data_IF_235112268022
#
_entry.id   IF_235112268022
#
_cell.length_a   1.000
_cell.length_b   1.000
_cell.length_c   1.000
_cell.angle_alpha   90.00
_cell.angle_beta   90.00
_cell.angle_gamma   90.00
#
_symmetry.space_group_name_H-M   'P 1'
#
loop_
_entity.id
_entity.type
_entity.pdbx_description
1 polymer ?
#
# COMPACT_ATOMS: atom_id res chain seq x y z
N UNK A 1 38.91 51.53 -7.19
CA UNK A 1 37.32 51.83 -7.14
C UNK A 1 37.06 52.16 -5.86
N UNK A 2 35.84 53.40 -5.95
CA UNK A 2 35.42 53.91 -4.98
C UNK A 2 34.82 53.17 -3.61
N UNK A 3 34.88 53.11 -2.68
CA UNK A 3 33.99 52.19 -1.05
C UNK A 3 32.64 52.40 -1.79
N UNK A 4 31.73 53.27 -1.92
CA UNK A 4 30.28 53.20 -2.51
C UNK A 4 29.89 52.01 -3.76
N UNK A 5 31.11 52.13 -4.41
CA UNK A 5 30.63 51.03 -5.48
C UNK A 5 30.76 49.75 -5.06
N UNK A 6 31.92 49.66 -3.86
CA UNK A 6 31.82 48.11 -3.30
C UNK A 6 30.58 47.57 -2.25
N UNK A 7 30.14 49.03 -2.15
CA UNK A 7 28.98 48.62 -1.15
C UNK A 7 27.73 48.13 -1.64
N UNK A 8 27.45 49.03 -2.83
CA UNK A 8 26.73 48.97 -3.51
C UNK A 8 26.32 47.22 -4.67
N UNK A 9 27.76 46.57 -4.62
CA UNK A 9 27.81 45.23 -4.96
C UNK A 9 27.84 44.36 -4.10
N UNK A 10 27.87 44.29 -2.77
CA UNK A 10 27.79 43.94 -1.48
C UNK A 10 26.36 43.75 -1.30
N UNK A 11 25.61 44.62 -1.65
CA UNK A 11 24.24 44.42 -1.21
C UNK A 11 23.51 43.81 -2.68
N UNK A 12 23.82 44.12 -3.39
CA UNK A 12 23.07 42.92 -4.73
C UNK A 12 23.59 42.01 -4.46
N UNK A 13 24.77 41.16 -4.34
CA UNK A 13 25.07 39.92 -4.23
C UNK A 13 24.14 39.32 -2.82
N UNK A 14 24.20 40.33 -1.77
CA UNK A 14 23.32 39.77 -0.74
C UNK A 14 21.48 39.48 -1.21
N UNK A 15 21.31 39.97 -1.69
CA UNK A 15 19.53 39.95 -2.46
C UNK A 15 19.67 38.54 -3.23
N UNK A 16 20.98 38.87 -4.20
CA UNK A 16 20.55 37.27 -4.94
C UNK A 16 20.59 36.33 -4.48
N UNK A 17 21.83 36.13 -3.36
CA UNK A 17 21.97 34.94 -2.03
C UNK A 17 20.45 34.77 -1.35
N UNK A 18 19.93 35.88 -1.19
CA UNK A 18 18.51 35.86 -0.26
C UNK A 18 17.48 35.24 -1.61
N UNK A 19 17.27 36.08 -2.89
CA UNK A 19 16.03 35.64 -3.84
C UNK A 19 16.11 33.68 -4.27
N UNK A 20 17.68 33.42 -4.42
CA UNK A 20 17.88 31.86 -4.63
C UNK A 20 17.54 30.82 -3.52
N UNK A 21 17.97 31.66 -2.32
CA UNK A 21 17.00 30.63 -1.08
C UNK A 21 16.22 30.48 -0.94
N UNK A 22 15.34 31.72 -1.09
CA UNK A 22 13.40 31.80 -1.24
C UNK A 22 13.45 30.80 -2.09
N UNK A 23 13.58 31.09 -3.52
CA UNK A 23 13.49 29.92 -5.02
C UNK A 23 13.21 28.64 -3.94
N UNK A 24 14.67 27.99 -3.52
CA UNK A 24 14.88 26.84 -3.05
C UNK A 24 14.00 26.56 -2.10
N UNK A 25 13.76 26.78 -0.98
CA UNK A 25 12.84 26.62 -0.38
C UNK A 25 11.20 26.25 -0.24
N UNK A 26 10.77 27.58 -2.00
CA UNK A 26 9.62 27.48 -2.23
C UNK A 26 9.33 26.04 -2.86
N UNK A 27 10.67 25.57 -3.65
CA UNK A 27 10.45 23.90 -4.22
C UNK A 27 10.20 22.88 -3.89
N UNK A 28 11.46 22.68 -2.67
CA UNK A 28 11.62 22.32 -1.28
C UNK A 28 9.73 21.68 -0.94
N UNK A 29 9.05 23.01 -0.74
CA UNK A 29 7.95 23.06 -0.10
C UNK A 29 7.34 22.47 -0.92
N UNK A 30 7.23 22.93 -2.52
CA UNK A 30 6.05 22.19 -3.46
C UNK A 30 6.61 20.58 -3.51
N UNK A 31 7.78 20.72 -3.66
CA UNK A 31 8.12 18.71 -3.85
C UNK A 31 7.53 17.64 -2.71
N UNK A 32 7.74 18.40 -1.78
CA UNK A 32 7.28 17.65 0.12
C UNK A 32 5.64 17.39 -0.53
N UNK A 33 5.59 18.41 -0.61
CA UNK A 33 3.62 18.73 -0.91
C UNK A 33 3.51 17.17 -2.18
N UNK A 34 4.08 17.40 -3.43
CA UNK A 34 3.55 16.30 -4.54
C UNK A 34 4.26 14.49 -3.25
N UNK A 35 5.14 14.79 -2.84
CA UNK A 35 5.41 13.43 -2.28
C UNK A 35 4.52 12.87 -1.18
N UNK A 36 3.82 13.68 -0.23
CA UNK A 36 2.62 13.54 0.45
C UNK A 36 1.44 13.06 -0.40
N UNK A 37 1.25 14.10 -1.45
CA UNK A 37 -0.08 13.39 -2.11
C UNK A 37 0.32 12.43 -3.39
N UNK A 38 1.56 11.71 -3.44
CA UNK A 38 2.47 10.25 -4.01
C UNK A 38 1.95 9.46 -3.24
N UNK A 39 2.36 9.87 -1.95
CA UNK A 39 2.14 8.77 -0.48
C UNK A 39 0.67 8.08 -0.20
N UNK A 40 0.13 9.44 -0.35
CA UNK A 40 -1.54 9.08 -0.33
C UNK A 40 -2.20 8.41 -1.02
N UNK A 41 -1.98 8.49 -2.39
CA UNK A 41 -1.98 8.29 -3.56
C UNK A 41 -2.02 6.76 -3.51
N UNK A 42 -0.66 6.03 -3.34
CA UNK A 42 -0.23 5.03 -3.46
C UNK A 42 0.77 5.10 -2.16
N UNK A 43 0.30 4.48 -0.71
CA UNK A 43 1.14 4.35 0.19
C UNK A 43 2.18 2.62 0.40
N UNK A 44 1.93 2.15 -0.51
CA UNK A 44 2.52 0.67 -1.15
C UNK A 44 4.21 1.03 -2.01
N UNK A 45 3.93 1.96 -2.54
CA UNK A 45 5.35 2.25 -3.28
C UNK A 45 6.62 2.96 -2.25
N UNK A 46 6.02 3.23 -1.05
CA UNK A 46 6.85 3.88 0.23
C UNK A 46 6.45 2.89 1.25
N UNK A 47 6.26 1.62 1.45
CA UNK A 47 6.48 0.75 2.07
C UNK A 47 7.78 -0.09 2.81
N UNK A 48 7.62 -0.42 4.02
CA UNK A 48 9.10 -0.55 4.83
C UNK A 48 8.65 -2.33 4.65
N UNK A 49 9.30 -3.59 4.95
CA UNK A 49 9.09 -5.08 4.74
C UNK A 49 8.36 -4.80 6.15
N UNK A 50 7.21 -5.80 6.16
CA UNK A 50 6.18 -6.17 7.35
C UNK A 50 5.23 -5.28 7.29
N UNK A 51 5.29 -3.54 6.94
CA UNK A 51 3.89 -3.25 5.59
C UNK A 51 2.68 -4.11 5.70
N UNK A 52 1.94 -3.74 6.45
CA UNK A 52 0.30 -4.39 6.40
C UNK A 52 -0.71 -3.26 4.93
N UNK A 53 -1.14 -3.99 3.89
CA UNK A 53 -2.28 -3.53 3.14
C UNK A 53 -3.39 -4.08 3.44
N UNK A 54 -4.41 -3.39 3.10
CA UNK A 54 -6.24 -4.03 2.45
C UNK A 54 -6.33 -3.15 1.29
N UNK A 55 -6.70 -4.16 0.23
CA UNK A 55 -7.44 -3.53 -0.82
C UNK A 55 -8.21 -2.67 -1.07
N UNK A 56 -8.20 -1.44 -1.09
CA UNK A 56 -9.54 -0.67 -1.26
C UNK A 56 -10.99 -1.21 -2.02
N UNK A 57 -11.60 -1.34 -1.33
CA UNK A 57 -13.02 -0.95 -1.58
C UNK A 57 -13.43 -0.51 -2.62
N UNK A 58 -13.70 -0.36 -3.68
CA UNK A 58 -14.55 -0.07 -5.12
C UNK A 58 -16.06 -0.01 -4.01
N UNK A 59 -16.42 1.02 -3.90
CA UNK A 59 -18.22 0.98 -3.73
C UNK A 59 -19.18 0.28 -4.19
N UNK A 60 -18.81 -0.12 -5.49
CA UNK A 60 -19.45 -1.42 -6.32
C UNK A 60 -19.13 -3.07 -6.22
N UNK A 61 -18.36 -3.09 -5.26
CA UNK A 61 -17.42 -4.40 -4.47
C UNK A 61 -18.37 -4.23 -3.34
N UNK A 62 -19.46 -4.88 -2.92
CA UNK A 62 -20.89 -4.82 -2.02
C UNK A 62 -19.79 -6.57 -1.33
N UNK A 63 -20.29 -6.26 -0.03
CA UNK A 63 -20.50 -7.38 0.44
C UNK A 63 -18.94 -7.76 -0.05
N UNK A 64 -17.59 -7.42 -0.02
CA UNK A 64 -16.26 -8.21 0.12
C UNK A 64 -15.61 -8.04 1.54
N UNK A 65 -15.73 -8.98 2.14
CA UNK A 65 -14.28 -8.82 2.91
C UNK A 65 -12.84 -8.14 2.80
N UNK A 66 -11.73 -7.52 3.62
CA UNK A 66 -11.11 -6.60 2.99
C UNK A 66 -9.88 -7.79 3.07
N UNK A 67 -9.12 -7.70 1.64
CA UNK A 67 -8.42 -9.28 2.29
C UNK A 67 -6.57 -8.32 2.57
N UNK A 68 -6.34 -9.05 3.51
CA UNK A 68 -4.66 -8.48 3.87
C UNK A 68 -3.68 -8.92 3.41
N UNK A 69 -2.74 -7.66 3.04
CA UNK A 69 -1.41 -8.38 2.29
C UNK A 69 -0.54 -7.86 3.31
N UNK A 70 1.06 -8.48 3.55
CA UNK A 70 1.81 -8.23 4.06
C UNK A 70 3.02 -7.56 2.81
N UNK A 71 3.98 -6.71 2.99
CA UNK A 71 5.16 -6.30 1.88
C UNK A 71 5.90 -7.27 2.15
N UNK A 72 6.53 -8.00 1.58
CA UNK A 72 7.96 -8.55 1.48
C UNK A 72 9.05 -8.09 0.76
N UNK A 73 9.34 -6.83 0.19
CA UNK A 73 10.33 -6.22 -0.22
C UNK A 73 9.92 -5.85 -2.11
N UNK A 74 10.59 -6.01 -2.72
CA UNK A 74 10.93 -5.37 -4.08
C UNK A 74 12.09 -7.13 -5.08
N UNK A 75 11.40 -7.31 -6.17
CA UNK A 75 12.21 -7.73 -7.10
C UNK A 75 13.47 -7.56 -6.88
N UNK A 76 14.08 -8.78 -7.48
CA UNK A 76 15.79 -8.28 -8.07
C UNK A 76 15.68 -8.15 -9.40
N UNK A 77 14.53 -8.61 -10.53
CA UNK A 77 14.25 -9.14 -11.18
C UNK A 77 14.83 -10.59 -11.90
N UNK A 78 14.11 -10.84 -12.58
CA UNK A 78 14.38 -12.12 -13.26
C UNK A 78 15.25 -12.57 -14.65
N UNK A 79 16.59 -12.69 -14.86
CA UNK A 79 16.58 -13.73 -16.32
C UNK A 79 16.14 -14.69 -17.05
N UNK A 80 14.95 -15.20 -16.01
CA UNK A 80 14.49 -16.50 -16.61
C UNK A 80 13.03 -15.63 -16.96
N UNK A 81 12.73 -16.34 -18.47
CA UNK A 81 10.93 -16.24 -18.54
C UNK A 81 10.39 -17.58 -18.55
N UNK A 82 9.85 -17.45 -17.85
CA UNK A 82 8.08 -18.08 -17.60
C UNK A 82 7.35 -18.02 -18.77
N UNK A 83 6.97 -19.07 -19.12
CA UNK A 83 6.09 -19.46 -20.21
C UNK A 83 4.48 -19.38 -19.76
N UNK A 84 3.66 -18.38 -19.82
CA UNK A 84 2.29 -18.21 -19.29
C UNK A 84 1.49 -18.55 -20.87
N UNK A 85 -0.04 -18.59 -20.61
CA UNK A 85 -0.63 -18.37 -22.00
C UNK A 85 -1.03 -17.51 -22.46
N UNK A 86 -0.28 -16.28 -22.07
CA UNK A 86 0.11 -15.15 -23.30
C UNK A 86 1.24 -15.04 -24.11
N UNK A 87 1.99 -15.75 -23.59
CA UNK A 87 3.57 -15.88 -24.11
C UNK A 87 4.38 -15.51 -22.59
N UNK A 88 6.08 -15.56 -23.14
CA UNK A 88 6.83 -15.39 -22.09
C UNK A 88 7.12 -14.54 -21.30
N UNK A 89 6.68 -14.31 -20.39
CA UNK A 89 6.76 -13.24 -19.21
C UNK A 89 8.28 -13.12 -18.43
N UNK A 90 8.79 -12.37 -18.04
CA UNK A 90 10.13 -12.04 -17.49
C UNK A 90 9.70 -10.77 -16.25
N UNK A 91 9.63 -11.59 -14.79
CA UNK A 91 9.61 -10.34 -13.58
C UNK A 91 10.74 -9.01 -13.79
N UNK A 92 10.25 -8.01 -13.89
CA UNK A 92 11.12 -6.76 -13.51
C UNK A 92 12.15 -6.75 -12.48
N UNK A 93 12.58 -6.02 -12.35
CA UNK A 93 13.40 -5.37 -10.99
C UNK A 93 12.35 -4.56 -10.63
N UNK A 94 12.82 -4.23 -9.42
CA UNK A 94 12.07 -3.15 -8.63
C UNK A 94 10.33 -3.21 -8.47
N UNK A 95 9.76 -4.33 -8.95
CA UNK A 95 8.39 -4.76 -8.93
C UNK A 95 8.29 -5.19 -7.08
N UNK A 96 6.72 -4.80 -7.15
CA UNK A 96 6.43 -5.13 -5.00
C UNK A 96 5.84 -5.94 -4.93
N UNK A 97 6.66 -6.80 -3.56
CA UNK A 97 5.98 -8.62 -3.80
C UNK A 97 5.51 -8.44 -2.57
N UNK A 98 4.05 -8.29 -2.59
CA UNK A 98 2.55 -8.84 -0.98
C UNK A 98 2.86 -10.34 -1.38
N UNK A 99 2.62 -10.71 0.09
CA UNK A 99 1.60 -12.19 0.55
C UNK A 99 0.59 -11.96 1.50
N UNK A 100 -0.65 -12.58 0.34
CA UNK A 100 -1.91 -12.76 1.47
C UNK A 100 -1.85 -12.99 2.71
N UNK A 101 -2.60 -12.99 3.37
CA UNK A 101 -2.65 -13.64 4.92
C UNK A 101 -3.81 -14.55 4.87
N UNK A 102 -4.63 -13.93 4.54
CA UNK A 102 -6.26 -14.91 4.81
C UNK A 102 -6.54 -15.72 3.72
N UNK A 103 -6.71 -17.13 4.04
CA UNK A 103 -7.11 -18.37 3.29
C UNK A 103 -7.71 -18.79 2.36
N UNK A 104 -7.65 -17.74 1.36
CA UNK A 104 -8.48 -17.43 -0.09
C UNK A 104 -8.69 -16.27 -0.66
N UNK A 105 -7.88 -16.24 -1.39
CA UNK A 105 -7.56 -14.91 -2.37
C UNK A 105 -8.89 -14.98 -3.41
N UNK A 106 -10.29 -14.66 -3.18
CA UNK A 106 -11.74 -15.35 -3.56
C UNK A 106 -12.11 -14.75 -4.55
N UNK A 107 -10.94 -13.79 -5.65
CA UNK A 107 -11.57 -12.86 -6.47
C UNK A 107 -12.13 -14.01 -7.73
N UNK A 108 -13.22 -15.17 -7.26
CA UNK A 108 -14.24 -15.72 -8.16
C UNK A 108 -14.24 -15.10 -9.58
N UNK A 109 -14.37 -14.04 -10.05
CA UNK A 109 -14.35 -13.21 -11.12
C UNK A 109 -13.75 -11.84 -11.17
N UNK A 110 -12.49 -12.25 -10.79
CA UNK A 110 -11.36 -11.05 -10.89
C UNK A 110 -10.75 -10.17 -10.05
N UNK A 111 -11.46 -9.86 -8.94
CA UNK A 111 -11.09 -8.89 -8.17
C UNK A 111 -10.24 -7.87 -7.89
N UNK A 112 -9.42 -7.39 -6.56
CA UNK A 112 -8.60 -6.79 -7.36
C UNK A 112 -7.48 -6.91 -8.22
N UNK A 113 -7.46 -7.85 -9.18
CA UNK A 113 -6.43 -8.05 -10.89
C UNK A 113 -7.17 -8.05 -11.70
N UNK A 114 -8.22 -7.82 -11.68
CA UNK A 114 -9.13 -7.22 -12.91
C UNK A 114 -9.58 -5.81 -12.83
N UNK A 115 -9.33 -5.41 -11.35
CA UNK A 115 -9.54 -3.63 -11.47
C UNK A 115 -8.16 -3.03 -11.83
N UNK A 116 -6.82 -3.70 -11.76
CA UNK A 116 -5.79 -3.53 -11.76
C UNK A 116 -5.09 -3.95 -13.00
N UNK A 117 -6.11 -4.30 -14.25
CA UNK A 117 -5.72 -5.21 -14.94
C UNK A 117 -4.12 -6.03 -14.46
N UNK A 118 -3.91 -6.67 -13.51
CA UNK A 118 -3.30 -8.05 -13.41
C UNK A 118 -3.67 -9.07 -13.55
N UNK A 119 -4.52 -9.84 -15.11
CA UNK A 119 -4.35 -10.99 -15.30
C UNK A 119 -3.87 -11.08 -16.28
N UNK A 120 -3.36 -12.18 -16.80
CA UNK A 120 -3.69 -13.61 -16.10
C UNK A 120 -2.60 -13.53 -14.58
N UNK A 121 -3.08 -14.37 -13.70
CA UNK A 121 -2.19 -14.27 -12.59
C UNK A 121 -0.96 -14.63 -12.41
N UNK A 122 -0.54 -15.96 -13.14
CA UNK A 122 0.70 -16.21 -13.94
C UNK A 122 1.97 -15.41 -14.17
N UNK A 123 1.32 -13.88 -14.13
CA UNK A 123 2.03 -13.18 -14.65
C UNK A 123 3.16 -12.66 -13.41
N UNK A 124 2.66 -12.76 -12.74
CA UNK A 124 2.43 -11.74 -11.57
C UNK A 124 2.98 -12.71 -10.01
N UNK A 125 3.34 -14.04 -10.79
CA UNK A 125 3.71 -15.12 -9.49
C UNK A 125 5.36 -14.64 -9.09
N UNK A 126 6.12 -14.75 -7.76
CA UNK A 126 7.39 -15.36 -7.52
C UNK A 126 7.57 -16.30 -7.59
N UNK A 127 8.91 -16.97 -8.69
CA UNK A 127 9.25 -18.11 -8.35
C UNK A 127 10.49 -18.33 -7.88
N UNK A 128 10.70 -19.20 -6.52
CA UNK A 128 12.00 -19.38 -6.14
C UNK A 128 13.04 -20.20 -7.18
N UNK A 129 14.26 -20.28 -6.63
CA UNK A 129 15.58 -20.97 -7.80
C UNK A 129 14.96 -22.52 -7.75
N UNK A 130 14.28 -22.84 -7.74
CA UNK A 130 14.31 -24.00 -7.79
C UNK A 130 12.80 -24.39 -8.58
N UNK A 131 12.01 -23.17 -9.26
CA UNK A 131 10.83 -22.85 -10.08
C UNK A 131 9.59 -23.50 -9.54
N UNK A 132 9.49 -22.93 -8.25
CA UNK A 132 8.74 -23.53 -7.53
C UNK A 132 7.89 -22.16 -7.14
N UNK A 133 6.45 -21.76 -6.85
CA UNK A 133 6.25 -20.40 -6.52
C UNK A 133 5.05 -20.54 -5.19
N UNK A 134 4.85 -19.93 -4.11
CA UNK A 134 3.58 -19.99 -3.03
C UNK A 134 2.64 -19.21 -3.68
N UNK A 135 1.26 -19.79 -3.73
CA UNK A 135 0.08 -19.09 -4.26
C UNK A 135 -0.31 -17.92 -3.74
N UNK A 136 -0.15 -17.67 -2.15
CA UNK A 136 -0.12 -16.34 -1.89
C UNK A 136 0.76 -15.27 -1.95
N UNK A 137 1.79 -15.76 -2.81
CA UNK A 137 2.80 -14.62 -2.28
C UNK A 137 3.13 -14.19 -4.40
N UNK A 138 2.82 -13.03 -4.72
CA UNK A 138 2.33 -12.50 -6.04
C UNK A 138 3.31 -10.94 -6.04
N UNK A 139 3.87 -10.66 -7.30
CA UNK A 139 4.60 -9.31 -7.52
C UNK A 139 3.87 -8.58 -8.07
N UNK A 140 3.78 -7.15 -8.26
CA UNK A 140 3.15 -6.09 -9.14
C UNK A 140 4.27 -4.66 -9.37
N UNK A 141 3.92 -4.34 -10.62
CA UNK A 141 4.24 -3.43 -10.89
C UNK A 141 4.30 -1.82 -10.20
N UNK A 142 4.63 -0.94 -10.03
CA UNK A 142 4.28 0.06 -9.18
C UNK A 142 2.59 0.40 -9.58
N UNK A 143 2.83 1.19 -11.08
CA UNK A 143 2.06 1.27 -11.78
C UNK A 143 0.56 0.69 -11.26
N UNK A 144 0.47 -0.67 -11.05
CA UNK A 144 -0.93 -1.31 -10.65
C UNK A 144 -1.44 -1.71 -9.32
N UNK A 145 0.11 -0.96 -8.11
CA UNK A 145 -0.28 -0.57 -6.45
C UNK A 145 -1.16 0.04 -5.89
N UNK A 146 -2.17 0.85 -7.13
CA UNK A 146 -2.70 1.47 -6.60
C UNK A 146 -3.95 1.35 -5.97
N UNK A 147 -4.30 0.61 -5.64
CA UNK A 147 -5.38 0.34 -4.50
C UNK A 147 -4.92 -0.20 -3.45
N UNK A 148 -3.49 -0.94 -3.30
CA UNK A 148 -3.32 -0.27 -1.79
C UNK A 148 -3.16 -0.28 -0.52
N UNK A 149 -3.89 0.06 0.26
CA UNK A 149 -4.44 1.15 0.97
C UNK A 149 -4.10 0.57 2.77
N UNK A 150 -3.36 1.45 3.48
CA UNK A 150 -2.97 0.86 4.86
C UNK A 150 -4.71 0.68 5.33
N UNK A 151 -4.56 -0.35 6.32
CA UNK A 151 -5.65 -0.84 7.34
C UNK A 151 -6.14 -0.07 8.24
N UNK A 152 -7.31 0.23 8.14
CA UNK A 152 -7.98 1.36 8.94
C UNK A 152 -7.73 0.51 10.63
N UNK A 153 -7.44 1.19 10.88
CA UNK A 153 -7.67 0.78 12.52
C UNK A 153 -9.18 0.14 12.91
N UNK A 154 -9.54 -0.56 12.66
CA UNK A 154 -11.08 -0.99 13.30
C UNK A 154 -10.32 -0.58 14.98
N UNK A 155 -11.07 0.63 15.52
CA UNK A 155 -11.25 0.52 16.87
C UNK A 155 -12.24 -0.62 16.63
N UNK A 156 -12.28 -1.69 17.13
CA UNK A 156 -13.08 -2.76 18.34
C UNK A 156 -13.48 -1.86 19.56
N UNK A 157 -14.36 -0.82 19.25
CA UNK A 157 -15.27 -0.41 20.71
C UNK A 157 -15.73 -2.20 20.93
N UNK A 158 -14.91 -2.42 22.58
CA UNK A 158 -15.68 -3.26 22.76
C UNK A 158 -16.89 -3.32 23.79
N UNK A 159 -17.75 -4.11 22.70
CA UNK A 159 -19.36 -3.81 23.45
C UNK A 159 -19.31 -4.21 24.60
N UNK A 160 -19.03 -3.69 25.83
CA UNK A 160 -19.15 -4.27 27.13
C UNK A 160 -20.60 -5.11 27.06
N UNK A 161 -20.52 -6.30 27.28
CA UNK A 161 -21.64 -6.88 26.85
C UNK A 161 -22.16 -7.60 28.85
N UNK A 162 -22.73 -6.15 29.26
CA UNK A 162 -23.60 -6.54 30.72
C UNK A 162 -24.22 -7.47 29.87
N UNK A 163 -24.27 -8.75 30.70
CA UNK A 163 -25.00 -9.86 30.88
C UNK A 163 -25.79 -9.69 32.43
N UNK A 164 -26.90 -8.97 31.92
CA UNK A 164 -27.96 -8.59 33.18
C UNK A 164 -28.22 -10.68 33.01
N UNK A 165 -27.86 -10.53 34.28
CA UNK A 165 -28.54 -12.18 35.04
C UNK A 165 -29.85 -11.87 35.78
N UNK A 166 -30.63 -12.20 34.91
CA UNK A 166 -32.55 -12.37 35.04
C UNK A 166 -32.86 -13.91 36.24
N UNK A 167 -32.29 -13.24 37.63
CA UNK A 167 -32.29 -14.67 38.44
C UNK A 167 -34.14 -14.76 38.66
N UNK A 168 -34.48 -15.77 37.39
CA UNK A 168 -36.19 -15.98 37.74
C UNK A 168 -36.43 -17.74 38.40
N UNK A 169 -36.47 -17.38 39.45
CA UNK A 169 -36.67 -18.87 40.22
C UNK A 169 -38.53 -18.37 41.10
N UNK A 170 -39.13 -19.18 40.09
CA UNK A 170 -40.72 -19.23 40.43
C UNK A 170 -40.91 -20.61 40.99
N UNK A 171 -41.80 -21.10 42.03
CA UNK A 171 -42.15 -21.71 42.84
C UNK A 171 -42.36 -23.05 41.98
N UNK A 172 -41.96 -24.23 42.46
CA UNK A 172 -42.86 -25.60 41.99
C UNK A 172 -43.33 -26.33 43.72
N UNK A 173 -44.68 -25.97 43.55
CA UNK A 173 -45.66 -26.94 44.27
C UNK A 173 -46.02 -28.19 43.46
N UNK A 174 -45.83 -29.31 44.27
CA UNK A 174 -46.39 -30.69 44.08
C UNK A 174 -46.73 -31.40 45.74
N UNK A 175 -47.64 -31.41 45.58
CA UNK A 175 -48.26 -32.78 46.63
C UNK A 175 -48.08 -33.74 47.20
N UNK A 176 -47.62 -34.41 48.34
CA UNK A 176 -48.45 -35.49 48.90
C UNK A 176 -48.11 -35.59 50.45
#
# INVERSE_FOLDING_TARGET
MSEPTLAALRVVLDHHEVDETIALRRETIALRRKLADAEAACPAIFAEIGDMFEHRRDERMQSYEPDLFEYLGRTAGSSVSHTTIHGPVTVAADWLIFKHIDHYYGAINGGMRDVINAWPESDYWVYDDEGKYDENVFCLPPDKCFCFRKPEEYMYEEEDDDEEEDDDEEEDKKEL
#
